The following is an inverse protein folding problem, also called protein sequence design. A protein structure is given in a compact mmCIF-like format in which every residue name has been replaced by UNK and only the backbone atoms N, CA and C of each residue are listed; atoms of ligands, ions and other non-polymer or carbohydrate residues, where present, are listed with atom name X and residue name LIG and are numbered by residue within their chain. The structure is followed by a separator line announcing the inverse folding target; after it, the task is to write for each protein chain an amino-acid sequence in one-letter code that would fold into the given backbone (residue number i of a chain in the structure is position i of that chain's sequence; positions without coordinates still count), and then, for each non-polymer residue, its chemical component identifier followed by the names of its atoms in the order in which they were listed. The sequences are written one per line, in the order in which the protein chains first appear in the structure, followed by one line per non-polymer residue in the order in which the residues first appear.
data_IF_241276994453
#
_entry.id   IF_241276994453
#
_cell.length_a   1.000
_cell.length_b   1.000
_cell.length_c   1.000
_cell.angle_alpha   90.00
_cell.angle_beta   90.00
_cell.angle_gamma   90.00
#
_symmetry.space_group_name_H-M   'P 1'
#
loop_
_entity.id
_entity.type
_entity.pdbx_description
1 polymer ?
#
# COMPACT_ATOMS: atom_id res chain seq x y z
N UNK A 1 -48.63 47.25 -14.39
CA UNK A 1 -49.25 46.21 -14.64
C UNK A 1 -48.30 45.05 -14.16
N UNK A 2 -48.69 44.49 -13.63
CA UNK A 2 -47.88 43.63 -12.63
C UNK A 2 -47.72 41.64 -13.45
N UNK A 3 -46.50 41.60 -13.51
CA UNK A 3 -46.23 40.04 -14.21
C UNK A 3 -45.83 39.53 -13.53
N UNK A 4 -46.09 38.92 -12.50
CA UNK A 4 -46.01 38.19 -10.79
C UNK A 4 -46.11 36.98 -11.81
N UNK A 5 -44.93 36.40 -12.54
CA UNK A 5 -45.32 35.01 -13.20
C UNK A 5 -44.87 33.98 -11.52
N UNK A 6 -45.92 33.09 -11.58
CA UNK A 6 -46.28 31.88 -9.72
C UNK A 6 -44.99 31.50 -10.37
N UNK A 7 -43.80 31.91 -8.96
CA UNK A 7 -42.89 31.60 -8.20
C UNK A 7 -42.47 30.14 -9.23
N UNK A 8 -43.44 29.42 -8.70
CA UNK A 8 -43.63 28.02 -8.57
C UNK A 8 -43.37 27.19 -10.05
N UNK A 9 -44.14 28.12 -10.93
CA UNK A 9 -44.25 27.26 -12.32
C UNK A 9 -42.34 27.56 -12.71
N UNK A 10 -41.90 29.22 -12.77
CA UNK A 10 -40.11 29.35 -12.61
C UNK A 10 -39.41 28.43 -11.98
N UNK A 11 -39.49 28.21 -10.88
CA UNK A 11 -39.39 26.87 -10.06
C UNK A 11 -39.05 25.37 -11.09
N UNK A 12 -40.40 25.04 -11.31
CA UNK A 12 -40.72 24.01 -11.48
C UNK A 12 -39.74 23.91 -12.96
N UNK A 13 -39.65 24.83 -13.99
CA UNK A 13 -39.01 24.38 -15.01
C UNK A 13 -37.17 24.67 -14.78
N UNK A 14 -36.71 25.13 -14.02
CA UNK A 14 -35.24 25.58 -13.16
C UNK A 14 -35.44 23.79 -13.05
N UNK A 15 -36.12 23.20 -11.86
CA UNK A 15 -35.94 21.43 -11.46
C UNK A 15 -35.94 20.55 -12.72
N UNK A 16 -36.68 21.30 -14.02
CA UNK A 16 -36.71 20.03 -15.19
C UNK A 16 -35.72 20.09 -15.93
N UNK A 17 -34.98 21.35 -16.33
CA UNK A 17 -33.74 21.74 -16.68
C UNK A 17 -32.71 21.25 -15.69
N UNK A 18 -32.54 20.59 -14.60
CA UNK A 18 -31.54 20.51 -13.45
C UNK A 18 -31.48 18.59 -13.51
N UNK A 19 -32.85 17.77 -14.35
CA UNK A 19 -32.40 16.86 -14.59
C UNK A 19 -31.76 16.02 -15.15
N UNK A 20 -30.57 15.48 -14.67
CA UNK A 20 -29.50 15.21 -15.15
C UNK A 20 -29.72 13.71 -15.49
N UNK A 21 -29.73 14.14 -17.33
CA UNK A 21 -30.16 13.08 -17.87
C UNK A 21 -29.28 11.74 -17.10
N UNK A 22 -29.47 10.63 -17.12
CA UNK A 22 -29.06 9.17 -16.43
C UNK A 22 -28.20 8.70 -18.20
N UNK A 23 -26.87 8.56 -18.32
CA UNK A 23 -26.47 8.84 -19.66
C UNK A 23 -26.68 7.08 -20.39
N UNK A 24 -27.03 6.08 -19.21
CA UNK A 24 -27.36 4.56 -19.91
C UNK A 24 -27.96 3.92 -18.80
N UNK A 25 -28.96 3.14 -18.26
CA UNK A 25 -29.44 2.27 -17.86
C UNK A 25 -27.95 1.67 -16.94
N UNK A 26 -27.55 1.06 -17.75
CA UNK A 26 -26.44 0.80 -16.81
C UNK A 26 -24.98 1.48 -16.09
N UNK A 27 -25.50 2.47 -16.25
CA UNK A 27 -23.92 3.63 -15.81
C UNK A 27 -24.06 3.35 -14.31
N UNK A 28 -25.09 3.24 -13.42
CA UNK A 28 -25.34 3.55 -12.42
C UNK A 28 -24.32 1.65 -11.55
N UNK A 29 -24.99 0.13 -12.38
CA UNK A 29 -24.60 -0.65 -12.20
C UNK A 29 -22.99 -0.86 -12.19
N UNK A 30 -22.35 -0.29 -13.69
CA UNK A 30 -21.48 -0.31 -14.29
C UNK A 30 -20.22 0.57 -13.30
N UNK A 31 -20.82 1.34 -12.77
CA UNK A 31 -20.26 2.37 -11.60
C UNK A 31 -19.89 1.30 -10.84
N UNK A 32 -20.68 0.97 -9.25
CA UNK A 32 -21.48 0.27 -8.76
C UNK A 32 -20.11 -0.45 -8.35
N UNK A 33 -20.08 -1.56 -9.74
CA UNK A 33 -19.49 -3.13 -9.81
C UNK A 33 -17.55 -2.18 -9.60
N UNK A 34 -17.54 -1.02 -10.62
CA UNK A 34 -16.01 -0.45 -10.37
C UNK A 34 -15.64 -0.30 -9.16
N UNK A 35 -16.46 0.63 -8.00
CA UNK A 35 -15.79 0.61 -7.36
C UNK A 35 -15.91 -0.60 -6.04
N UNK A 36 -16.90 -1.89 -6.70
CA UNK A 36 -16.71 -2.94 -5.44
C UNK A 36 -15.41 -3.70 -6.14
N UNK A 37 -14.78 -3.60 -6.95
CA UNK A 37 -13.99 -4.05 -7.75
C UNK A 37 -12.41 -3.58 -7.12
N UNK A 38 -12.80 -2.08 -6.96
CA UNK A 38 -11.12 -0.83 -6.43
C UNK A 38 -11.20 -1.99 -4.85
N UNK A 39 -12.48 -1.40 -4.16
CA UNK A 39 -12.79 -1.47 -2.49
C UNK A 39 -12.25 -3.54 -2.55
N UNK A 40 -12.62 -4.20 -3.07
CA UNK A 40 -12.42 -5.78 -2.86
C UNK A 40 -10.66 -5.47 -2.71
N UNK A 41 -9.71 -4.60 -4.03
CA UNK A 41 -8.28 -4.94 -4.32
C UNK A 41 -7.65 -4.13 -2.84
N UNK A 42 -8.31 -3.31 -2.78
CA UNK A 42 -7.39 -2.04 -1.67
C UNK A 42 -7.37 -3.50 0.29
N UNK A 43 -8.84 -3.83 0.01
CA UNK A 43 -9.15 -4.99 1.59
C UNK A 43 -8.29 -6.07 1.60
N UNK A 44 -7.74 -6.26 0.24
CA UNK A 44 -6.94 -7.40 -0.02
C UNK A 44 -5.26 -7.30 0.31
N UNK A 45 -4.77 -5.92 -0.02
CA UNK A 45 -3.34 -5.23 -0.29
C UNK A 45 -3.00 -5.01 1.29
N UNK A 46 -3.96 -4.73 2.39
CA UNK A 46 -3.61 -4.33 3.59
C UNK A 46 -3.12 -5.73 5.00
N UNK A 47 -4.03 -7.10 4.40
CA UNK A 47 -3.35 -8.48 4.64
C UNK A 47 -2.10 -8.56 4.27
N UNK A 48 -1.35 -8.20 3.57
CA UNK A 48 -0.32 -8.86 2.70
C UNK A 48 0.76 -7.66 3.59
N UNK A 49 0.36 -6.36 3.40
CA UNK A 49 1.06 -5.30 4.06
C UNK A 49 1.45 -5.71 5.68
N UNK A 50 0.54 -6.16 6.23
CA UNK A 50 0.79 -6.95 7.70
C UNK A 50 2.02 -8.02 7.66
N UNK A 51 1.55 -8.77 6.67
CA UNK A 51 2.63 -10.41 6.40
C UNK A 51 3.82 -9.48 6.25
N UNK A 52 4.20 -8.86 5.58
CA UNK A 52 5.62 -8.23 4.83
C UNK A 52 6.00 -7.52 6.60
N UNK A 53 5.38 -6.88 6.90
CA UNK A 53 6.15 -6.16 8.26
C UNK A 53 6.50 -7.85 9.32
N UNK A 54 5.86 -8.76 9.18
CA UNK A 54 6.30 -10.22 10.38
C UNK A 54 7.58 -10.68 9.51
N UNK A 55 7.35 -10.55 7.92
CA UNK A 55 8.65 -11.32 7.75
C UNK A 55 10.00 -10.27 7.67
N UNK A 56 9.49 -9.13 7.79
CA UNK A 56 10.54 -8.55 7.92
C UNK A 56 10.96 -8.43 9.79
N UNK A 57 10.49 -8.71 10.34
CA UNK A 57 10.51 -8.15 11.74
C UNK A 57 11.67 -9.70 11.97
N UNK A 58 10.56 -10.91 11.70
CA UNK A 58 11.53 -12.28 12.06
C UNK A 58 12.46 -12.55 11.30
N UNK A 59 12.65 -11.89 9.74
CA UNK A 59 13.83 -11.85 9.12
C UNK A 59 15.16 -10.78 9.44
N UNK A 60 14.95 -10.09 9.99
CA UNK A 60 15.70 -9.25 10.96
C UNK A 60 16.37 -9.95 12.31
N UNK A 61 15.35 -10.04 13.01
CA UNK A 61 15.63 -11.75 13.83
C UNK A 61 16.38 -12.32 14.08
N UNK A 62 15.92 -13.34 12.69
CA UNK A 62 17.00 -14.89 12.03
C UNK A 62 18.55 -14.27 11.82
N UNK A 63 18.20 -12.74 11.13
CA UNK A 63 19.53 -12.74 10.44
C UNK A 63 20.83 -12.23 11.53
N UNK A 64 19.80 -11.60 12.44
CA UNK A 64 20.63 -11.17 13.61
C UNK A 64 21.22 -11.68 14.64
N UNK A 65 20.42 -12.93 14.60
CA UNK A 65 20.77 -14.37 15.46
C UNK A 65 22.56 -15.10 14.72
N UNK A 66 22.08 -15.22 13.26
CA UNK A 66 22.83 -15.83 12.80
C UNK A 66 23.90 -15.51 12.14
N UNK A 67 24.00 -13.71 12.23
CA UNK A 67 25.70 -13.42 12.43
C UNK A 67 26.24 -12.84 13.95
N UNK A 68 25.10 -12.97 15.03
CA UNK A 68 25.57 -13.20 15.87
C UNK A 68 26.76 -14.51 16.32
N UNK A 69 25.89 -15.66 15.73
CA UNK A 69 26.37 -17.00 15.92
C UNK A 69 27.73 -17.23 15.01
N UNK A 70 27.54 -16.54 13.96
CA UNK A 70 28.81 -16.62 12.82
C UNK A 70 30.29 -15.73 13.70
N UNK A 71 29.76 -14.70 15.08
CA UNK A 71 30.80 -14.47 15.59
C UNK A 71 31.35 -14.49 16.63
N UNK A 72 30.61 -15.71 16.86
CA UNK A 72 31.11 -16.65 17.64
C UNK A 72 32.52 -17.39 17.65
N UNK A 73 33.85 -16.88 18.30
CA UNK A 73 34.80 -17.80 17.81
C UNK A 73 34.97 -19.12 17.78
N UNK A 74 34.15 -19.75 16.86
CA UNK A 74 34.83 -21.09 16.74
C UNK A 74 35.42 -21.55 15.28
N UNK A 75 36.91 -21.96 15.22
CA UNK A 75 37.65 -22.23 14.28
C UNK A 75 37.38 -21.84 12.56
N UNK A 76 38.58 -21.84 12.29
CA UNK A 76 38.87 -21.29 10.68
C UNK A 76 38.32 -22.67 9.52
N UNK A 77 37.20 -22.01 8.99
CA UNK A 77 36.16 -23.21 8.25
C UNK A 77 36.87 -22.99 7.23
N UNK A 78 37.75 -23.92 6.89
CA UNK A 78 37.86 -24.16 5.71
C UNK A 78 39.44 -23.41 4.83
N UNK A 79 40.12 -23.08 5.83
CA UNK A 79 41.80 -22.45 5.55
C UNK A 79 41.18 -20.63 5.18
N UNK A 80 40.50 -19.90 5.04
CA UNK A 80 39.94 -19.06 5.22
C UNK A 80 39.62 -18.38 6.40
N UNK A 81 40.70 -17.14 6.53
CA UNK A 81 40.54 -16.22 7.64
C UNK A 81 39.05 -15.51 8.12
N UNK A 82 38.48 -16.45 9.02
CA UNK A 82 37.20 -16.48 9.69
C UNK A 82 36.42 -15.03 9.64
N UNK A 83 37.66 -13.96 9.83
CA UNK A 83 36.91 -12.69 9.47
C UNK A 83 36.47 -11.72 8.34
N UNK A 84 36.88 -12.58 7.46
CA UNK A 84 36.44 -12.07 5.78
C UNK A 84 35.28 -12.56 5.72
N UNK A 85 34.97 -13.25 5.84
CA UNK A 85 33.56 -13.99 5.51
C UNK A 85 32.68 -13.32 6.64
N UNK A 86 33.42 -13.30 8.16
CA UNK A 86 32.28 -12.20 8.68
C UNK A 86 31.61 -10.79 8.28
N UNK A 87 32.89 -10.49 7.59
CA UNK A 87 32.82 -8.80 7.11
C UNK A 87 31.30 -9.07 5.75
N UNK A 88 32.08 -10.19 4.95
CA UNK A 88 30.86 -9.88 3.62
C UNK A 88 29.52 -10.72 4.36
N UNK A 89 29.25 -11.42 5.13
CA UNK A 89 27.95 -11.06 5.70
C UNK A 89 27.27 -10.17 6.71
N UNK A 90 28.18 -10.08 7.39
CA UNK A 90 27.64 -8.56 7.85
C UNK A 90 27.61 -7.14 6.61
N UNK A 91 28.11 -7.07 5.69
CA UNK A 91 27.69 -6.02 4.83
C UNK A 91 26.04 -6.55 3.79
N UNK A 92 25.99 -7.58 3.40
CA UNK A 92 25.18 -8.67 2.86
C UNK A 92 24.24 -8.09 3.52
N UNK A 93 23.71 -8.55 5.10
CA UNK A 93 22.72 -8.74 5.92
C UNK A 93 22.40 -7.15 6.07
N UNK A 94 23.28 -6.33 5.99
CA UNK A 94 22.59 -4.47 6.10
C UNK A 94 22.54 -4.37 4.61
N UNK A 95 23.20 -4.53 3.47
CA UNK A 95 22.33 -4.42 2.68
C UNK A 95 20.76 -4.76 2.31
N UNK A 96 21.04 -6.00 2.64
CA UNK A 96 18.40 -7.10 3.09
C UNK A 96 18.14 -6.08 3.54
N UNK A 97 18.75 -5.49 5.00
CA UNK A 97 17.56 -4.64 5.47
C UNK A 97 17.41 -3.37 4.92
N UNK A 98 18.57 -2.60 4.12
CA UNK A 98 18.09 -1.55 3.75
C UNK A 98 16.94 -1.58 2.05
N UNK A 99 17.66 -2.63 1.89
CA UNK A 99 16.15 -3.26 0.98
C UNK A 99 15.14 -3.37 1.29
N UNK A 100 14.67 -4.18 2.73
CA UNK A 100 13.43 -4.90 2.78
C UNK A 100 12.90 -3.21 3.49
N UNK A 101 13.84 -2.63 4.02
CA UNK A 101 13.06 -0.94 4.72
C UNK A 101 12.86 -0.51 3.50
N UNK A 102 13.80 -0.32 2.46
CA UNK A 102 13.15 0.74 1.42
C UNK A 102 11.93 -0.12 0.56
N UNK A 103 11.91 -1.32 0.59
CA UNK A 103 10.40 -1.79 0.34
C UNK A 103 9.09 -1.36 1.16
N UNK A 104 9.06 -1.63 2.25
CA UNK A 104 8.11 -0.93 3.41
C UNK A 104 7.79 0.61 3.13
N UNK A 105 8.89 1.03 3.55
CA UNK A 105 8.84 2.27 3.18
C UNK A 105 8.06 2.95 1.84
N UNK A 106 8.44 2.18 0.92
CA UNK A 106 7.28 2.82 -0.47
C UNK A 106 5.70 2.08 -0.61
N UNK A 107 5.76 1.33 0.19
CA UNK A 107 4.41 0.14 0.92
C UNK A 107 3.66 1.57 1.63
N UNK A 108 4.40 2.06 2.48
CA UNK A 108 3.47 3.20 3.74
C UNK A 108 3.41 4.44 2.72
N UNK A 109 3.99 4.78 2.12
CA UNK A 109 4.14 5.92 1.13
C UNK A 109 3.08 5.82 -0.06
N UNK A 110 3.04 4.66 -0.21
CA UNK A 110 1.91 4.50 -1.52
C UNK A 110 0.94 4.58 -0.64
N UNK A 111 0.15 4.13 0.71
CA UNK A 111 -1.08 4.09 1.54
C UNK A 111 -1.19 5.53 1.61
N UNK A 112 -0.24 6.61 2.13
CA UNK A 112 -0.20 7.96 2.20
C UNK A 112 -1.02 8.55 1.31
N UNK A 113 -1.02 8.71 -0.01
CA UNK A 113 -1.54 9.11 -1.22
C UNK A 113 -3.25 8.51 -1.26
N UNK A 114 -3.43 7.96 -0.79
CA UNK A 114 -4.89 7.61 -0.70
C UNK A 114 -6.20 7.75 0.33
N UNK A 115 -5.30 8.38 1.29
CA UNK A 115 -6.21 9.28 2.56
C UNK A 115 -6.30 11.01 2.11
N UNK A 116 -5.90 11.51 1.01
CA UNK A 116 -6.09 12.59 0.55
C UNK A 116 -6.71 13.09 -0.81
N UNK A 117 -7.47 12.37 -1.09
CA UNK A 117 -8.63 11.87 -2.02
C UNK A 117 -9.96 11.42 -2.05
#
# INVERSE_FOLDING_TARGET
MSNLLPKDQSFSEMMKKSKLAMPFSDFEERTIALIYKENALKSSTSKYKRLAILFFIMGTGLGFTVTYFLSLPKASIAGIPSDTILLVCRVSYILLILTQLNAILKLFSKARDYHIT
#
